data_IF_031313875772
#
_entry.id   IF_031313875772
#
_cell.length_a   1.000
_cell.length_b   1.000
_cell.length_c   1.000
_cell.angle_alpha   90.00
_cell.angle_beta   90.00
_cell.angle_gamma   90.00
#
_symmetry.space_group_name_H-M   'P 1'
#
loop_
_entity.id
_entity.type
_entity.pdbx_description
1 polymer ?
#
# COMPACT_ATOMS: atom_id res chain seq x y z
N UNK A 1 46.04 -51.82 -40.66
CA UNK A 1 45.79 -51.86 -39.23
C UNK A 1 44.71 -50.12 -39.48
N UNK A 2 43.19 -50.20 -39.08
CA UNK A 2 42.63 -49.37 -39.37
C UNK A 2 42.68 -48.50 -38.31
N UNK A 3 43.24 -47.03 -38.16
CA UNK A 3 43.35 -46.01 -37.16
C UNK A 3 41.83 -45.60 -37.43
N UNK A 4 41.14 -45.85 -36.26
CA UNK A 4 39.63 -45.50 -36.09
C UNK A 4 39.87 -44.16 -35.29
N UNK A 5 38.94 -42.87 -36.11
CA UNK A 5 38.98 -41.47 -36.13
C UNK A 5 38.37 -41.11 -34.85
N UNK A 6 38.66 -40.85 -34.15
CA UNK A 6 37.84 -40.09 -32.35
C UNK A 6 36.97 -39.09 -32.70
N UNK A 7 35.81 -38.83 -33.10
CA UNK A 7 34.79 -37.48 -33.30
C UNK A 7 34.17 -37.55 -31.93
N UNK A 8 35.29 -36.40 -31.43
CA UNK A 8 34.54 -35.74 -30.70
C UNK A 8 33.25 -34.46 -30.67
N UNK A 9 32.34 -35.06 -30.71
CA UNK A 9 31.12 -33.79 -31.11
C UNK A 9 31.07 -33.59 -29.52
N UNK A 10 31.62 -32.16 -29.46
CA UNK A 10 31.42 -31.21 -27.88
C UNK A 10 29.70 -30.53 -28.49
N UNK A 11 29.27 -30.99 -27.69
CA UNK A 11 27.70 -30.46 -27.42
C UNK A 11 27.79 -28.99 -27.08
N UNK A 12 27.50 -28.17 -27.45
CA UNK A 12 27.43 -26.76 -26.66
C UNK A 12 26.16 -26.88 -25.99
N UNK A 13 26.18 -26.78 -25.27
CA UNK A 13 24.56 -26.80 -24.21
C UNK A 13 24.70 -25.14 -23.85
N UNK A 14 24.05 -24.09 -24.81
CA UNK A 14 23.02 -23.05 -24.82
C UNK A 14 22.15 -23.38 -23.51
N UNK A 15 23.42 -22.55 -22.09
CA UNK A 15 21.87 -22.42 -21.19
C UNK A 15 21.64 -20.90 -21.68
N UNK A 16 20.15 -21.20 -22.04
CA UNK A 16 19.10 -19.98 -22.03
C UNK A 16 18.84 -19.67 -20.66
N UNK A 17 19.37 -18.61 -20.50
CA UNK A 17 19.39 -17.60 -18.97
C UNK A 17 17.77 -17.06 -19.02
N UNK A 18 16.62 -17.76 -18.96
CA UNK A 18 15.07 -17.33 -19.34
C UNK A 18 15.31 -16.41 -17.88
N UNK A 19 15.05 -14.48 -18.65
CA UNK A 19 15.13 -13.36 -17.92
C UNK A 19 13.70 -13.59 -16.76
N UNK A 20 13.75 -13.58 -15.70
CA UNK A 20 12.67 -13.27 -15.15
C UNK A 20 12.29 -12.26 -15.35
N UNK A 21 11.03 -11.76 -16.07
CA UNK A 21 10.66 -10.68 -16.67
C UNK A 21 10.14 -10.00 -15.22
N UNK A 22 10.63 -9.12 -14.50
CA UNK A 22 9.64 -8.73 -13.19
C UNK A 22 8.25 -8.15 -14.20
N UNK A 23 7.28 -9.25 -13.59
CA UNK A 23 5.97 -8.58 -13.61
C UNK A 23 6.11 -7.17 -12.99
N UNK A 24 5.45 -5.81 -13.84
CA UNK A 24 5.64 -4.93 -13.19
C UNK A 24 3.90 -4.79 -13.21
N UNK A 25 3.11 -5.71 -12.48
CA UNK A 25 1.79 -5.62 -12.07
C UNK A 25 1.92 -5.75 -10.63
N UNK A 26 2.74 -5.02 -9.72
CA UNK A 26 2.37 -5.13 -8.70
C UNK A 26 1.46 -4.13 -8.32
N UNK A 27 0.15 -4.92 -8.26
CA UNK A 27 -1.07 -3.47 -7.50
C UNK A 27 -0.48 -2.96 -6.93
N UNK A 28 -0.82 -1.73 -6.37
CA UNK A 28 -0.38 -0.84 -5.23
C UNK A 28 -0.65 -1.38 -3.84
N UNK A 29 -1.77 -2.51 -3.89
CA UNK A 29 -2.07 -2.81 -2.61
C UNK A 29 -0.94 -3.93 -1.95
N UNK A 30 0.21 -4.25 -2.82
CA UNK A 30 1.43 -5.54 -2.54
C UNK A 30 2.53 -4.49 -2.27
N UNK A 31 2.60 -2.84 -2.48
CA UNK A 31 3.96 -2.46 -2.01
C UNK A 31 4.49 -2.30 -0.40
N UNK A 32 6.05 -2.39 -0.43
CA UNK A 32 5.70 -1.77 1.04
C UNK A 32 4.92 -0.96 1.75
N UNK A 33 4.96 0.61 1.07
CA UNK A 33 4.17 1.52 1.72
C UNK A 33 3.16 1.39 1.75
N UNK A 34 2.33 0.72 1.24
CA UNK A 34 0.81 0.29 1.12
C UNK A 34 0.57 -0.76 2.61
N UNK A 35 1.41 -1.48 2.59
CA UNK A 35 1.61 -2.54 3.84
C UNK A 35 1.66 -1.95 5.16
N UNK A 36 2.55 -1.37 5.13
CA UNK A 36 2.95 -0.12 6.17
C UNK A 36 1.61 0.69 6.71
N UNK A 37 1.07 1.29 5.82
CA UNK A 37 0.05 2.33 5.71
C UNK A 37 -1.10 1.12 6.22
N UNK A 38 -1.12 -0.65 5.87
CA UNK A 38 -2.49 -1.03 6.21
C UNK A 38 -2.20 -1.40 7.87
N UNK A 39 -1.11 -1.48 7.95
CA UNK A 39 -0.45 -1.88 9.82
C UNK A 39 -1.05 -0.76 10.66
N UNK A 40 -0.62 0.79 10.10
CA UNK A 40 -0.57 2.01 11.03
C UNK A 40 -2.53 1.75 10.76
N UNK A 41 -3.53 1.61 10.44
CA UNK A 41 -4.33 1.98 9.53
C UNK A 41 -5.07 0.58 10.88
N UNK A 42 -4.57 -0.61 10.91
CA UNK A 42 -5.28 -1.29 11.43
C UNK A 42 -4.95 -1.46 13.18
N UNK A 43 -3.99 -0.91 13.15
CA UNK A 43 -3.87 -0.75 14.89
C UNK A 43 -4.35 0.45 15.04
N UNK A 44 -4.55 1.77 14.45
CA UNK A 44 -5.01 3.38 15.21
C UNK A 44 -7.03 3.36 14.67
N UNK A 45 -7.18 2.90 13.56
CA UNK A 45 -8.20 3.32 12.88
C UNK A 45 -9.58 2.44 12.78
N UNK A 46 -9.06 1.24 12.83
CA UNK A 46 -10.29 0.15 13.05
C UNK A 46 -11.65 0.12 13.65
N UNK A 47 -10.90 0.97 15.25
CA UNK A 47 -12.19 0.84 16.10
C UNK A 47 -13.22 1.87 15.48
N UNK A 48 -13.12 2.68 15.06
CA UNK A 48 -14.05 3.47 14.22
C UNK A 48 -14.32 3.67 13.52
N UNK A 49 -13.61 3.54 12.64
CA UNK A 49 -13.38 3.52 10.77
C UNK A 49 -13.70 1.98 10.33
N UNK A 50 -13.67 0.83 11.22
CA UNK A 50 -13.84 -0.29 10.37
C UNK A 50 -12.50 -1.14 9.73
N UNK A 51 -12.79 -2.91 9.57
CA UNK A 51 -12.13 -3.34 8.65
C UNK A 51 -11.49 -2.75 7.27
N UNK A 52 -12.74 -2.08 6.49
CA UNK A 52 -12.73 -1.90 5.26
C UNK A 52 -13.00 -0.72 5.01
N UNK A 53 -11.93 0.46 4.74
CA UNK A 53 -12.14 1.40 5.00
C UNK A 53 -13.17 2.62 3.71
N UNK A 54 -13.36 1.38 2.89
CA UNK A 54 -14.47 2.09 1.79
C UNK A 54 -15.91 1.81 2.05
N UNK A 55 -16.05 1.37 3.25
CA UNK A 55 -17.47 1.39 4.43
C UNK A 55 -17.27 2.51 5.54
N UNK A 56 -18.78 2.61 5.88
CA UNK A 56 -18.96 3.35 7.10
C UNK A 56 -18.43 2.04 8.10
N UNK A 57 -17.64 2.65 9.16
CA UNK A 57 -17.20 1.99 10.31
C UNK A 57 -18.43 2.11 11.21
N UNK A 58 -18.42 1.45 12.74
CA UNK A 58 -19.44 1.99 13.53
C UNK A 58 -19.24 3.29 14.27
N UNK A 59 -18.18 4.24 14.08
CA UNK A 59 -18.27 5.41 14.55
C UNK A 59 -18.25 6.32 13.28
N UNK A 60 -17.15 6.68 12.64
CA UNK A 60 -16.60 6.79 11.92
C UNK A 60 -17.30 6.41 10.49
N UNK A 61 -16.96 7.38 9.17
CA UNK A 61 -17.25 7.35 7.81
C UNK A 61 -16.52 6.21 7.29
N UNK A 62 -16.75 5.85 5.92
CA UNK A 62 -15.63 5.57 4.83
C UNK A 62 -14.87 6.88 4.50
N UNK A 63 -13.47 5.95 4.63
CA UNK A 63 -12.41 7.09 4.27
C UNK A 63 -11.62 6.50 3.54
N UNK A 64 -11.63 5.71 2.41
CA UNK A 64 -10.85 5.10 1.28
C UNK A 64 -11.20 6.40 0.28
N UNK A 65 -10.25 6.57 -0.29
CA UNK A 65 -9.70 7.84 -1.42
C UNK A 65 -9.68 9.03 -0.86
N UNK A 66 -9.40 9.14 0.38
CA UNK A 66 -8.84 10.02 1.46
C UNK A 66 -7.11 10.85 1.03
N UNK A 67 -7.08 12.49 0.32
CA UNK A 67 -5.96 13.02 0.11
C UNK A 67 -4.93 13.09 1.44
N UNK A 68 -3.82 12.78 1.10
CA UNK A 68 -2.50 13.18 2.05
C UNK A 68 -3.24 14.38 2.61
N UNK A 69 -3.38 15.45 2.14
CA UNK A 69 -3.56 16.74 3.25
C UNK A 69 -4.85 16.52 4.22
N UNK A 70 -5.82 15.60 3.63
CA UNK A 70 -7.14 15.48 4.89
C UNK A 70 -6.71 14.82 5.77
N UNK A 71 -5.70 13.58 5.53
CA UNK A 71 -5.46 13.09 6.74
C UNK A 71 -3.92 13.75 7.50
N UNK A 72 -3.50 14.31 6.99
CA UNK A 72 -2.61 15.49 7.49
C UNK A 72 -3.34 16.32 8.73
N UNK A 73 -4.18 16.94 8.15
CA UNK A 73 -5.26 17.66 8.96
C UNK A 73 -6.20 16.92 10.04
N UNK A 74 -6.97 16.02 9.48
CA UNK A 74 -7.57 15.72 10.22
C UNK A 74 -7.04 14.40 11.51
N UNK A 75 -5.94 14.02 11.12
CA UNK A 75 -5.06 12.89 12.06
C UNK A 75 -4.61 13.79 13.58
N UNK A 76 -3.48 14.71 12.49
CA UNK A 76 -2.69 15.52 13.29
C UNK A 76 -3.34 16.47 14.40
N UNK A 77 -4.06 17.15 13.43
CA UNK A 77 -5.06 18.11 14.41
C UNK A 77 -6.60 18.28 14.66
N UNK A 78 -7.14 17.51 14.36
CA UNK A 78 -8.81 17.09 14.13
C UNK A 78 -9.14 18.15 13.30
N UNK A 79 -8.57 18.95 12.30
CA UNK A 79 -8.75 20.24 11.26
C UNK A 79 -8.89 19.53 9.88
N UNK A 80 -9.58 20.56 9.05
CA UNK A 80 -10.02 19.86 7.88
C UNK A 80 -8.94 21.09 7.13
N UNK A 81 -9.15 20.18 5.48
CA UNK A 81 -8.52 21.16 4.49
C UNK A 81 -9.42 22.27 4.20
N UNK A 82 -9.18 23.99 3.85
CA UNK A 82 -10.29 24.54 2.93
C UNK A 82 -11.17 24.06 2.20
N UNK A 83 -12.37 24.56 2.16
CA UNK A 83 -13.54 24.15 1.47
C UNK A 83 -13.77 22.72 1.81
N UNK A 84 -13.43 22.19 2.73
CA UNK A 84 -13.30 20.34 2.52
C UNK A 84 -14.93 20.70 3.08
N UNK A 85 -15.98 19.83 2.93
CA UNK A 85 -16.86 18.89 3.27
C UNK A 85 -17.17 17.72 4.40
N UNK A 86 -16.88 17.72 5.47
CA UNK A 86 -17.21 17.07 6.19
C UNK A 86 -18.40 16.00 6.38
N UNK A 87 -18.18 14.65 6.04
CA UNK A 87 -18.76 13.33 6.27
C UNK A 87 -20.19 13.36 7.17
N UNK A 88 -19.61 13.64 8.25
CA UNK A 88 -19.62 14.03 9.52
C UNK A 88 -20.14 15.05 10.49
N UNK A 89 -21.06 15.65 10.91
CA UNK A 89 -20.66 16.59 11.84
C UNK A 89 -20.32 16.71 13.47
N UNK A 90 -19.70 15.26 13.53
CA UNK A 90 -19.58 15.17 15.06
C UNK A 90 -18.23 15.16 15.03
N UNK A 91 -17.41 15.30 16.61
CA UNK A 91 -16.63 15.64 15.96
C UNK A 91 -15.30 14.93 17.45
N UNK A 92 -15.82 13.61 17.45
CA UNK A 92 -15.41 12.31 18.32
C UNK A 92 -13.99 12.01 17.83
N UNK A 93 -13.34 11.64 16.42
CA UNK A 93 -11.93 12.04 15.98
C UNK A 93 -11.19 11.87 17.12
N UNK A 94 -9.91 11.16 17.58
CA UNK A 94 -8.63 11.84 18.68
C UNK A 94 -7.77 12.14 17.62
N UNK A 95 -6.88 13.00 17.99
CA UNK A 95 -6.02 13.62 17.71
C UNK A 95 -4.24 12.57 17.70
N UNK A 96 -4.06 12.24 16.69
CA UNK A 96 -2.98 11.12 16.79
C UNK A 96 -1.53 11.52 16.25
N UNK A 97 -0.83 13.00 16.85
CA UNK A 97 0.39 13.31 16.34
C UNK A 97 1.67 12.73 16.10
N UNK A 98 1.54 11.84 16.89
CA UNK A 98 2.50 10.90 17.20
C UNK A 98 2.62 9.75 15.66
N UNK A 99 1.53 10.37 14.96
CA UNK A 99 1.47 9.15 13.34
C UNK A 99 1.76 10.05 11.97
N UNK A 100 2.61 11.31 12.41
CA UNK A 100 2.88 12.50 11.75
C UNK A 100 3.86 11.53 10.67
N UNK A 101 5.11 10.49 11.09
CA UNK A 101 5.56 10.15 9.80
C UNK A 101 5.16 8.78 8.83
N UNK A 102 3.51 8.76 9.72
CA UNK A 102 3.16 7.67 8.76
C UNK A 102 1.76 8.36 8.10
N UNK A 103 1.98 8.90 7.83
CA UNK A 103 0.78 9.60 7.34
C UNK A 103 1.01 9.50 5.37
N UNK A 104 2.02 9.19 5.01
CA UNK A 104 2.19 9.35 3.48
C UNK A 104 2.08 7.62 3.12
N UNK A 105 2.34 6.61 4.63
CA UNK A 105 1.82 5.37 3.87
C UNK A 105 0.67 5.31 4.03
N UNK A 106 -0.21 5.57 5.17
CA UNK A 106 -1.64 5.58 5.54
C UNK A 106 -2.52 6.20 4.33
N UNK A 107 -1.93 7.55 3.06
CA UNK A 107 -2.71 7.59 2.25
C UNK A 107 -2.27 6.50 1.46
N UNK A 108 -1.00 5.87 0.78
CA UNK A 108 -1.09 4.88 -0.10
C UNK A 108 -1.94 3.74 0.24
N UNK A 109 -2.26 3.38 1.65
CA UNK A 109 -2.97 2.05 2.15
C UNK A 109 -4.82 2.72 1.43
N UNK A 110 -5.03 3.89 1.57
CA UNK A 110 -6.67 4.47 1.53
C UNK A 110 -6.21 5.07 0.25
N UNK A 111 -5.64 4.81 -0.57
CA UNK A 111 -5.51 5.37 -1.98
C UNK A 111 -6.81 4.21 -3.02
N UNK A 112 -7.98 4.59 -3.96
CA UNK A 112 -8.38 4.10 -4.58
C UNK A 112 -7.91 3.50 -6.21
#
# INVERSE_FOLDING_TARGET
MPRIGQFIVTALLLSSVAGCSKDSDQTSEKSPDWQRGRAVYLANCVACHGNDPSKDGPIGPAIAGSSRELLERRVLSTSYPPNYKPKRPTKVMPQFPFLKEEIPYLAAYLAK
#
